data_IF_079153448395
#
_entry.id   IF_079153448395
#
_cell.length_a   1.000
_cell.length_b   1.000
_cell.length_c   1.000
_cell.angle_alpha   90.00
_cell.angle_beta   90.00
_cell.angle_gamma   90.00
#
_symmetry.space_group_name_H-M   'P 1'
#
loop_
_entity.id
_entity.type
_entity.pdbx_description
1 polymer ?
#
# COMPACT_ATOMS: atom_id res chain seq x y z
N UNK A 1 -2.28 31.38 -6.79
CA UNK A 1 -0.80 31.54 -6.51
C UNK A 1 0.63 30.95 -7.43
N UNK A 2 1.42 32.19 -8.08
CA UNK A 2 1.88 31.75 -9.08
C UNK A 2 3.66 31.23 -9.07
N UNK A 3 3.76 30.54 -9.56
CA UNK A 3 5.61 29.70 -9.55
C UNK A 3 6.26 30.78 -10.24
N UNK A 4 6.90 31.10 -9.86
CA UNK A 4 8.15 32.22 -10.46
C UNK A 4 9.34 31.26 -11.21
N UNK A 5 9.51 30.41 -12.19
CA UNK A 5 10.91 29.75 -12.60
C UNK A 5 11.47 31.11 -12.30
N UNK A 6 12.50 30.35 -11.68
CA UNK A 6 14.16 30.81 -11.66
C UNK A 6 15.20 30.62 -12.72
N UNK A 7 16.29 31.61 -13.18
CA UNK A 7 16.79 31.71 -14.40
C UNK A 7 17.69 30.83 -14.58
N UNK A 8 17.57 29.72 -13.25
CA UNK A 8 18.58 28.63 -13.96
C UNK A 8 18.00 27.05 -14.25
N UNK A 9 16.52 27.46 -14.39
CA UNK A 9 15.79 26.10 -14.53
C UNK A 9 16.06 25.77 -16.19
N UNK A 10 16.90 24.85 -16.54
CA UNK A 10 16.61 24.55 -18.13
C UNK A 10 15.77 23.52 -18.15
N UNK A 11 14.62 23.62 -18.67
CA UNK A 11 13.35 23.34 -18.63
C UNK A 11 13.17 22.74 -20.01
N UNK A 12 12.75 21.29 -20.90
CA UNK A 12 12.25 21.01 -22.20
C UNK A 12 11.38 20.53 -22.20
N UNK A 13 11.10 21.55 -23.02
CA UNK A 13 9.22 21.44 -24.01
C UNK A 13 9.37 20.21 -24.83
N UNK A 14 8.63 19.79 -24.28
CA UNK A 14 8.00 18.54 -25.22
C UNK A 14 6.86 18.55 -25.99
N UNK A 15 6.98 18.84 -27.56
CA UNK A 15 5.34 18.72 -28.13
C UNK A 15 5.17 17.68 -28.60
N UNK A 16 4.13 16.99 -28.04
CA UNK A 16 3.45 15.58 -28.81
C UNK A 16 2.69 15.85 -29.47
N UNK A 17 2.50 15.95 -30.40
CA UNK A 17 1.66 15.89 -31.72
C UNK A 17 1.29 15.00 -31.92
N UNK A 18 -0.21 14.13 -32.10
CA UNK A 18 -0.75 13.02 -32.11
C UNK A 18 -0.14 12.38 -33.43
N UNK A 19 0.24 11.65 -33.75
CA UNK A 19 0.34 10.81 -34.85
C UNK A 19 -1.02 10.23 -35.73
N UNK A 20 -1.56 10.52 -36.31
CA UNK A 20 -2.43 9.76 -37.02
C UNK A 20 -1.89 9.05 -37.73
N UNK A 21 -1.57 7.29 -37.57
CA UNK A 21 -1.24 6.28 -38.00
C UNK A 21 -2.23 5.18 -37.92
N UNK A 22 -2.99 4.93 -39.19
CA UNK A 22 -4.28 3.82 -39.15
C UNK A 22 -3.09 2.65 -39.17
N UNK A 23 -2.66 2.38 -38.05
CA UNK A 23 -2.01 0.43 -38.13
C UNK A 23 -2.82 -0.13 -37.50
N UNK A 24 -3.43 -1.60 -38.21
CA UNK A 24 -4.46 -2.31 -37.21
C UNK A 24 -3.66 -3.39 -36.68
N UNK A 25 -4.15 -3.94 -35.80
CA UNK A 25 -3.18 -4.71 -34.73
C UNK A 25 -3.00 -6.01 -35.14
N UNK A 26 -3.19 -6.71 -36.40
CA UNK A 26 -2.50 -7.75 -36.97
C UNK A 26 -0.57 -7.30 -37.17
N UNK A 27 -0.61 -6.61 -37.32
CA UNK A 27 1.28 -5.87 -37.87
C UNK A 27 2.24 -5.93 -36.33
N UNK A 28 1.60 -6.37 -35.03
CA UNK A 28 2.66 -6.38 -33.80
C UNK A 28 2.90 -7.80 -33.34
N UNK A 29 2.71 -8.54 -34.60
CA UNK A 29 3.11 -9.68 -33.88
C UNK A 29 3.65 -10.52 -35.00
N UNK A 30 5.05 -9.91 -35.21
CA UNK A 30 5.42 -11.54 -35.95
C UNK A 30 7.37 -11.42 -35.66
N UNK A 31 7.55 -12.02 -34.48
CA UNK A 31 9.21 -12.55 -34.59
C UNK A 31 10.32 -12.04 -34.68
N UNK A 32 11.00 -11.92 -33.71
CA UNK A 32 12.21 -12.48 -32.82
C UNK A 32 12.54 -11.73 -31.51
N UNK A 33 12.18 -11.88 -30.43
CA UNK A 33 12.59 -11.00 -29.67
C UNK A 33 12.66 -12.30 -27.89
N UNK A 34 12.01 -13.10 -28.50
CA UNK A 34 11.55 -13.88 -27.39
C UNK A 34 12.54 -14.89 -26.26
N UNK A 35 13.48 -15.24 -27.16
CA UNK A 35 14.57 -16.56 -26.32
C UNK A 35 15.13 -15.60 -24.36
N UNK A 36 15.14 -14.42 -25.09
CA UNK A 36 16.69 -14.35 -24.03
C UNK A 36 15.88 -13.62 -22.53
N UNK A 37 14.33 -12.85 -22.46
CA UNK A 37 13.29 -12.49 -21.72
C UNK A 37 13.00 -13.35 -20.88
N UNK A 38 12.85 -14.86 -21.51
CA UNK A 38 12.32 -16.34 -21.02
C UNK A 38 13.13 -16.99 -19.74
N UNK A 39 14.47 -16.90 -20.01
CA UNK A 39 15.32 -17.37 -19.55
C UNK A 39 16.19 -16.56 -18.06
N UNK A 40 15.97 -15.15 -18.34
CA UNK A 40 15.88 -14.15 -17.02
C UNK A 40 15.38 -14.20 -15.48
N UNK A 41 13.73 -14.18 -16.34
CA UNK A 41 12.92 -14.26 -15.54
C UNK A 41 12.79 -14.84 -14.56
N UNK A 42 13.13 -16.25 -14.92
CA UNK A 42 12.70 -17.55 -13.42
C UNK A 42 13.72 -17.43 -12.82
N UNK A 43 15.35 -16.83 -13.10
CA UNK A 43 16.62 -16.95 -12.39
C UNK A 43 15.73 -15.56 -11.52
N UNK A 44 15.61 -14.40 -12.13
CA UNK A 44 14.92 -13.04 -11.01
C UNK A 44 13.71 -13.61 -10.04
N UNK A 45 13.20 -14.33 -10.56
CA UNK A 45 12.15 -14.44 -9.40
C UNK A 45 12.68 -15.43 -8.47
N UNK A 46 13.06 -16.80 -8.62
CA UNK A 46 13.76 -17.60 -7.86
C UNK A 46 15.01 -17.00 -7.00
N UNK A 47 15.67 -15.65 -7.66
CA UNK A 47 16.40 -14.80 -6.78
C UNK A 47 15.42 -13.88 -5.33
N UNK A 48 14.60 -13.45 -5.66
CA UNK A 48 14.01 -12.82 -4.92
C UNK A 48 12.13 -13.58 -4.55
N UNK A 49 12.66 -14.68 -4.42
CA UNK A 49 11.49 -15.73 -3.55
C UNK A 49 10.84 -15.21 -2.69
N UNK A 50 11.79 -14.29 -1.95
CA UNK A 50 11.89 -13.94 -0.36
C UNK A 50 11.13 -13.03 -0.27
N UNK A 51 10.94 -12.07 -1.60
CA UNK A 51 9.50 -10.62 -1.55
C UNK A 51 8.43 -10.92 -1.59
N UNK A 52 8.06 -12.27 -2.14
CA UNK A 52 6.60 -12.76 -2.41
C UNK A 52 6.10 -13.44 -1.17
N UNK A 53 6.79 -13.94 0.16
CA UNK A 53 6.41 -14.34 1.37
C UNK A 53 5.81 -13.45 1.66
N UNK A 54 4.40 -14.18 2.47
CA UNK A 54 3.84 -12.90 3.49
C UNK A 54 4.77 -13.10 4.51
N UNK A 55 4.96 -11.97 5.19
CA UNK A 55 5.57 -11.41 6.44
C UNK A 55 5.32 -11.67 7.53
N UNK A 56 5.15 -13.01 8.18
CA UNK A 56 4.62 -13.29 9.55
C UNK A 56 5.17 -12.30 10.75
N UNK A 57 6.10 -11.51 10.70
CA UNK A 57 6.96 -10.62 11.39
C UNK A 57 6.58 -9.14 10.97
N UNK A 58 6.99 -8.45 11.73
CA UNK A 58 7.51 -6.46 11.70
C UNK A 58 8.86 -6.80 10.99
N UNK A 59 8.49 -5.53 10.23
CA UNK A 59 9.79 -5.19 9.40
C UNK A 59 10.70 -4.82 10.72
N UNK A 60 12.40 -4.81 9.90
CA UNK A 60 13.67 -4.60 10.76
C UNK A 60 13.21 -3.01 11.30
N UNK A 61 13.50 -2.94 12.65
CA UNK A 61 13.14 -1.48 12.90
C UNK A 61 14.29 -0.70 12.42
N UNK A 62 13.47 0.58 11.89
CA UNK A 62 14.46 1.76 11.03
C UNK A 62 14.91 2.85 12.51
N UNK A 63 15.79 3.32 11.55
CA UNK A 63 16.56 5.08 12.72
C UNK A 63 15.55 5.83 12.53
N UNK A 64 13.95 5.61 11.52
CA UNK A 64 13.23 6.84 11.63
C UNK A 64 12.12 6.91 12.67
N UNK A 65 11.65 7.44 13.67
CA UNK A 65 10.65 7.31 14.16
C UNK A 65 9.11 8.26 13.76
N UNK A 66 8.42 7.62 13.15
CA UNK A 66 6.97 8.45 12.79
C UNK A 66 6.10 9.38 14.15
N UNK A 67 6.28 10.49 13.83
CA UNK A 67 5.51 11.12 14.95
C UNK A 67 4.02 12.17 14.29
N UNK A 68 3.07 11.88 14.98
CA UNK A 68 2.30 12.75 14.37
C UNK A 68 1.98 14.15 15.63
N UNK A 69 1.78 15.11 14.85
CA UNK A 69 1.92 16.82 15.43
C UNK A 69 0.41 17.00 15.52
N UNK A 70 -0.36 17.21 17.13
CA UNK A 70 -1.44 17.56 17.55
C UNK A 70 -1.33 18.89 17.73
N UNK A 71 -2.92 19.54 16.69
CA UNK A 71 -2.98 20.82 17.17
C UNK A 71 -3.16 21.67 18.63
N UNK A 72 -2.52 22.27 18.95
CA UNK A 72 -2.99 23.28 20.02
C UNK A 72 -4.03 23.43 21.06
N UNK A 73 -4.26 22.73 21.94
CA UNK A 73 -5.54 22.97 22.91
C UNK A 73 -6.56 21.75 22.34
N UNK A 74 -6.26 20.28 21.25
CA UNK A 74 -6.90 19.42 20.95
C UNK A 74 -7.02 18.38 22.07
N UNK A 75 -8.35 18.07 22.59
CA UNK A 75 -8.40 17.18 23.39
C UNK A 75 -8.62 15.74 22.92
N UNK A 76 -8.65 15.09 24.06
CA UNK A 76 -8.57 13.30 23.41
C UNK A 76 -9.79 13.22 23.15
N UNK A 77 -9.95 12.17 21.65
CA UNK A 77 -11.22 11.58 21.13
C UNK A 77 -11.49 10.28 21.70
N UNK A 78 -12.14 9.99 22.51
CA UNK A 78 -12.99 8.66 23.41
C UNK A 78 -14.03 8.62 22.83
N UNK A 79 -14.02 7.58 22.27
CA UNK A 79 -15.51 7.53 21.65
C UNK A 79 -15.42 5.65 21.79
N UNK A 80 -17.09 5.33 22.59
CA UNK A 80 -17.56 4.03 22.41
C UNK A 80 -17.51 3.03 21.39
N UNK A 81 -16.86 1.51 21.67
CA UNK A 81 -17.23 0.79 20.39
C UNK A 81 -18.56 0.41 19.59
N UNK A 82 -18.73 0.39 18.92
CA UNK A 82 -20.18 -0.09 18.08
C UNK A 82 -20.83 -1.34 18.89
N UNK A 83 -21.53 -1.31 19.16
CA UNK A 83 -22.12 -2.91 19.15
C UNK A 83 -23.02 -3.49 17.87
N UNK A 84 -21.97 -4.99 18.10
CA UNK A 84 -21.88 -5.72 17.01
C UNK A 84 -22.73 -7.03 16.81
N UNK A 85 -23.05 -8.13 16.59
CA UNK A 85 -23.57 -9.23 16.43
C UNK A 85 -22.20 -10.00 16.72
N UNK A 86 -22.93 -11.41 17.69
CA UNK A 86 -21.88 -12.20 18.07
C UNK A 86 -20.90 -12.85 17.07
N UNK A 87 -21.48 -13.14 15.70
CA UNK A 87 -20.29 -13.63 14.93
C UNK A 87 -19.46 -12.37 14.08
N UNK A 88 -20.06 -11.36 14.12
CA UNK A 88 -18.64 -10.48 13.82
C UNK A 88 -17.69 -10.12 15.24
N UNK A 89 -18.20 -10.44 16.69
CA UNK A 89 -17.35 -10.58 17.91
C UNK A 89 -16.07 -11.36 17.62
N UNK A 90 -16.59 -12.66 16.96
CA UNK A 90 -15.48 -13.71 17.16
C UNK A 90 -14.84 -13.44 15.43
N UNK A 91 -14.89 -13.25 14.89
CA UNK A 91 -13.98 -12.64 13.92
C UNK A 91 -12.87 -11.01 14.22
N UNK A 92 -13.62 -10.55 14.99
CA UNK A 92 -12.69 -9.48 15.27
C UNK A 92 -12.12 -9.47 16.47
N UNK A 93 -12.35 -10.47 17.33
CA UNK A 93 -11.22 -11.18 18.53
C UNK A 93 -10.64 -12.01 17.74
N UNK A 94 -10.43 -12.59 16.76
CA UNK A 94 -9.42 -13.06 15.92
C UNK A 94 -8.95 -12.40 15.23
N UNK A 95 -8.78 -11.61 14.74
CA UNK A 95 -8.18 -10.49 13.96
C UNK A 95 -7.16 -9.86 15.12
N UNK A 96 -7.79 -8.94 16.24
CA UNK A 96 -6.84 -8.70 17.14
C UNK A 96 -5.81 -9.79 17.90
N UNK A 97 -6.57 -10.87 18.09
CA UNK A 97 -5.62 -12.23 18.84
C UNK A 97 -4.21 -12.39 17.68
N UNK A 98 -4.02 -12.11 15.93
CA UNK A 98 -3.41 -12.43 15.23
C UNK A 98 -2.36 -11.02 15.03
N UNK A 99 -2.91 -10.21 15.46
CA UNK A 99 -2.01 -8.95 15.10
C UNK A 99 -1.40 -8.80 16.66
N UNK A 100 -1.62 -9.49 17.71
CA UNK A 100 -0.70 -9.14 18.93
C UNK A 100 0.09 -10.36 19.02
N UNK A 101 -0.42 -11.28 17.99
CA UNK A 101 0.98 -12.18 18.52
C UNK A 101 2.26 -11.98 16.78
N UNK A 102 1.45 -11.15 15.97
CA UNK A 102 2.40 -10.59 15.02
C UNK A 102 3.59 -9.58 15.38
N UNK A 103 2.91 -9.01 16.59
CA UNK A 103 3.59 -7.68 17.05
C UNK A 103 2.76 -6.29 15.97
N UNK A 104 2.00 -6.70 15.27
CA UNK A 104 1.38 -5.26 14.51
C UNK A 104 0.72 -4.37 15.53
N UNK A 105 -0.09 -4.81 16.59
CA UNK A 105 -0.51 -3.89 17.35
C UNK A 105 -0.34 -4.06 19.02
N UNK A 106 0.36 -3.22 19.82
CA UNK A 106 0.70 -3.60 21.21
C UNK A 106 -0.29 -3.27 22.18
N UNK A 107 -0.77 -3.92 23.69
CA UNK A 107 -1.83 -3.30 24.13
C UNK A 107 -1.00 -2.08 24.53
N UNK A 108 -2.51 -1.01 25.08
CA UNK A 108 -2.06 0.14 25.39
C UNK A 108 -3.24 0.49 26.29
N UNK A 109 -3.21 1.67 27.22
CA UNK A 109 -4.01 2.32 28.11
C UNK A 109 -3.50 3.71 27.82
N UNK A 110 -4.19 4.18 26.94
CA UNK A 110 -4.36 5.40 25.65
C UNK A 110 -5.59 6.01 26.41
N UNK A 111 -5.69 7.41 26.18
CA UNK A 111 -7.27 8.59 26.52
C UNK A 111 -7.39 8.43 25.07
N UNK A 112 -6.88 8.00 23.80
CA UNK A 112 -7.69 8.04 22.63
C UNK A 112 -8.01 6.25 22.11
N UNK A 113 -9.64 6.70 21.98
CA UNK A 113 -10.24 5.86 21.31
C UNK A 113 -11.16 5.42 20.33
N UNK A 114 -11.08 5.23 19.27
CA UNK A 114 -12.02 5.24 18.07
C UNK A 114 -12.69 3.74 17.68
N UNK A 115 -13.75 3.65 16.91
CA UNK A 115 -14.37 2.70 17.59
C UNK A 115 -13.96 1.70 15.77
N UNK A 116 -14.59 0.57 15.79
CA UNK A 116 -14.24 -0.22 14.72
C UNK A 116 -15.00 -0.85 13.76
N UNK A 117 -14.97 -0.98 12.36
CA UNK A 117 -16.11 -1.79 11.91
C UNK A 117 -15.74 -2.82 10.97
N UNK A 118 -16.27 -4.07 11.12
CA UNK A 118 -16.33 -4.65 10.27
C UNK A 118 -17.14 -4.77 8.67
N UNK A 119 -16.28 -5.00 7.67
CA UNK A 119 -16.83 -4.78 6.35
C UNK A 119 -16.70 -5.79 5.41
N UNK A 120 -17.43 -6.22 4.99
CA UNK A 120 -17.29 -7.37 4.30
C UNK A 120 -16.94 -6.82 2.57
N UNK A 121 -15.24 -7.54 2.35
CA UNK A 121 -15.39 -7.22 1.28
C UNK A 121 -16.37 -7.58 -0.24
N UNK A 122 -15.83 -7.31 -1.40
CA UNK A 122 -16.50 -7.65 -2.28
C UNK A 122 -16.57 -9.25 -2.93
N UNK A 123 -15.54 -9.74 -2.68
CA UNK A 123 -15.14 -11.51 -3.16
C UNK A 123 -15.77 -11.87 -1.95
N UNK A 124 -16.46 -12.03 -1.00
CA UNK A 124 -16.88 -12.81 -0.10
C UNK A 124 -16.21 -13.41 1.43
N UNK A 125 -14.86 -13.03 1.20
CA UNK A 125 -13.90 -12.88 2.08
C UNK A 125 -13.75 -11.52 3.24
#
# INVERSE_FOLDING_TARGET
MTKSWYTDDQGFLIECTSMEGSLTMEELYDEEVIPTICKSIPALLAKYEDVFNWPEELPPKTDVGYHIHLKKGTNPVNVRPYRYAHQQKEEMEKFVDEMLTSGVIPPSNNPYSSPVLLVKKKDGN
#
